data_IF_465109308137
#
_entry.id   IF_465109308137
#
_cell.length_a   1.000
_cell.length_b   1.000
_cell.length_c   1.000
_cell.angle_alpha   90.00
_cell.angle_beta   90.00
_cell.angle_gamma   90.00
#
_symmetry.space_group_name_H-M   'P 1'
#
loop_
_entity.id
_entity.type
_entity.pdbx_description
1 polymer ?
#
# COMPACT_ATOMS: atom_id res chain seq x y z
N UNK A 1 -3.95 -13.19 -13.89
CA UNK A 1 -2.44 -12.42 -14.19
C UNK A 1 -2.39 -12.06 -12.72
N UNK A 2 -1.29 -11.38 -12.32
CA UNK A 2 -0.92 -10.82 -10.72
C UNK A 2 -0.24 -9.58 -11.08
N UNK A 3 0.74 -9.96 -10.23
CA UNK A 3 1.84 -8.91 -9.84
C UNK A 3 3.21 -9.52 -9.76
N UNK A 4 4.80 -8.80 -10.05
CA UNK A 4 5.96 -9.27 -9.65
C UNK A 4 5.48 -8.98 -7.87
N UNK A 5 6.71 -9.23 -7.18
CA UNK A 5 7.05 -8.46 -6.00
C UNK A 5 8.81 -8.20 -5.86
N UNK A 6 9.20 -6.42 -5.92
CA UNK A 6 10.13 -6.08 -5.75
C UNK A 6 10.37 -5.48 -4.20
N UNK A 7 11.16 -5.92 -3.35
CA UNK A 7 10.84 -5.42 -1.62
C UNK A 7 11.63 -3.57 -1.67
N UNK A 8 12.68 -3.80 -2.41
CA UNK A 8 13.72 -2.79 -2.49
C UNK A 8 14.04 -1.89 -4.17
N UNK A 9 13.09 -1.78 -4.61
CA UNK A 9 12.43 -0.77 -5.95
C UNK A 9 11.98 0.49 -5.17
N UNK A 10 12.75 1.44 -5.62
CA UNK A 10 12.52 3.13 -5.69
C UNK A 10 11.87 3.35 -7.00
N UNK A 11 11.88 2.33 -7.96
CA UNK A 11 11.28 2.90 -9.43
C UNK A 11 10.14 3.49 -9.69
N UNK A 12 9.51 4.77 -9.37
CA UNK A 12 8.20 4.59 -9.38
C UNK A 12 8.04 5.04 -10.78
N UNK A 13 8.37 4.81 -12.05
CA UNK A 13 7.96 4.84 -13.37
C UNK A 13 6.70 3.80 -13.40
N UNK A 14 5.62 4.53 -13.99
CA UNK A 14 4.70 3.29 -14.14
C UNK A 14 5.04 2.20 -15.88
N UNK A 15 5.90 3.30 -16.40
CA UNK A 15 6.42 2.11 -17.79
C UNK A 15 7.53 1.20 -17.57
N UNK A 16 7.16 -0.03 -18.14
CA UNK A 16 7.98 -1.00 -17.68
C UNK A 16 9.09 -1.19 -19.49
N UNK A 17 10.28 -1.45 -18.96
CA UNK A 17 10.67 -2.01 -20.27
C UNK A 17 10.16 -3.47 -20.82
N UNK A 18 10.69 -3.67 -22.68
CA UNK A 18 10.03 -4.66 -23.16
C UNK A 18 10.78 -5.93 -22.44
N UNK A 19 12.47 -5.65 -21.54
CA UNK A 19 12.97 -7.03 -21.40
C UNK A 19 12.72 -7.34 -19.56
N UNK A 20 11.83 -6.14 -18.92
CA UNK A 20 11.31 -6.37 -17.79
C UNK A 20 9.67 -6.79 -17.77
N UNK A 21 9.14 -6.48 -19.11
CA UNK A 21 7.98 -6.99 -19.26
C UNK A 21 8.15 -8.43 -19.58
N UNK A 22 9.00 -8.70 -20.06
CA UNK A 22 9.40 -9.85 -21.02
C UNK A 22 9.50 -11.14 -19.46
N UNK A 23 10.27 -10.38 -18.61
CA UNK A 23 11.14 -10.97 -17.17
C UNK A 23 9.61 -11.42 -16.42
N UNK A 24 8.34 -10.46 -16.37
CA UNK A 24 7.38 -10.54 -15.57
C UNK A 24 6.57 -11.05 -16.42
N UNK A 25 5.87 -11.53 -17.30
CA UNK A 25 5.30 -12.57 -17.96
C UNK A 25 5.72 -14.01 -17.90
N UNK A 26 7.45 -14.18 -18.19
CA UNK A 26 7.65 -15.59 -18.03
C UNK A 26 7.89 -15.87 -16.46
N UNK A 27 7.42 -15.26 -15.14
CA UNK A 27 7.08 -15.82 -13.57
C UNK A 27 5.51 -15.68 -13.10
N UNK A 28 4.92 -14.62 -14.33
CA UNK A 28 3.18 -14.79 -13.93
C UNK A 28 2.31 -15.49 -14.48
N UNK A 29 2.94 -15.97 -15.96
CA UNK A 29 1.99 -17.21 -17.05
C UNK A 29 2.19 -18.33 -16.28
N UNK A 30 3.11 -19.15 -15.62
CA UNK A 30 3.01 -20.50 -15.21
C UNK A 30 2.22 -20.47 -14.58
N UNK A 31 2.33 -19.22 -13.32
CA UNK A 31 1.34 -19.37 -11.95
C UNK A 31 -0.07 -19.13 -12.31
N UNK A 32 -0.11 -18.46 -13.19
CA UNK A 32 -1.96 -18.14 -13.94
C UNK A 32 -2.56 -19.43 -14.77
N UNK A 33 -1.49 -19.79 -15.51
CA UNK A 33 -2.23 -20.88 -16.59
C UNK A 33 -2.13 -22.28 -15.64
N UNK A 34 -1.47 -22.69 -14.50
CA UNK A 34 -2.05 -23.42 -13.32
C UNK A 34 -3.57 -23.25 -12.70
N UNK A 35 -4.24 -21.89 -12.81
CA UNK A 35 -5.82 -21.95 -12.31
C UNK A 35 -6.71 -21.97 -13.55
N UNK A 36 -6.25 -21.06 -14.52
CA UNK A 36 -6.69 -20.63 -15.97
C UNK A 36 -5.93 -20.98 -17.22
N UNK A 37 -5.76 -22.58 -17.43
CA UNK A 37 -4.69 -23.45 -18.79
C UNK A 37 -4.69 -21.76 -19.91
N UNK A 38 -6.12 -21.32 -20.70
CA UNK A 38 -6.42 -21.22 -21.30
C UNK A 38 -6.01 -19.62 -21.73
N UNK A 39 -5.50 -19.09 -20.58
CA UNK A 39 -4.35 -18.06 -20.46
C UNK A 39 -2.81 -17.88 -21.33
N UNK A 40 -2.61 -18.93 -21.40
CA UNK A 40 -1.62 -19.42 -22.09
C UNK A 40 -1.38 -19.22 -23.56
N UNK A 41 -2.97 -19.27 -24.58
CA UNK A 41 -2.95 -18.77 -26.09
C UNK A 41 -3.36 -17.30 -26.21
N UNK A 42 -3.46 -16.31 -24.90
CA UNK A 42 -3.50 -15.05 -24.83
C UNK A 42 -2.53 -14.04 -25.28
N UNK A 43 -3.00 -13.28 -26.17
CA UNK A 43 -1.95 -12.22 -26.48
C UNK A 43 -2.00 -11.11 -25.39
N UNK A 44 -0.24 -10.93 -25.31
CA UNK A 44 -0.19 -10.07 -24.24
C UNK A 44 -0.14 -8.72 -24.96
N UNK A 45 -0.60 -8.01 -24.01
CA UNK A 45 -0.80 -6.73 -24.62
C UNK A 45 0.50 -5.64 -23.83
N UNK A 46 0.55 -5.71 -22.96
CA UNK A 46 0.92 -4.51 -21.88
C UNK A 46 1.34 -4.90 -20.10
N UNK A 47 2.52 -4.50 -20.05
CA UNK A 47 2.89 -4.42 -18.27
C UNK A 47 2.88 -2.81 -17.91
N UNK A 48 2.47 -2.79 -16.81
CA UNK A 48 2.88 -1.97 -15.55
C UNK A 48 3.09 -1.53 -14.43
N UNK A 49 4.09 -0.98 -14.25
CA UNK A 49 4.73 -1.19 -12.60
C UNK A 49 3.98 0.05 -12.23
N UNK A 50 3.77 -0.29 -10.45
CA UNK A 50 3.26 0.60 -9.14
C UNK A 50 4.32 0.54 -8.08
N UNK A 51 4.36 1.15 -7.32
CA UNK A 51 5.35 1.29 -6.06
C UNK A 51 4.23 1.22 -5.18
N UNK A 52 4.35 0.49 -4.21
CA UNK A 52 3.05 0.26 -3.02
C UNK A 52 3.90 0.37 -1.62
N UNK A 53 3.31 1.63 -0.46
CA UNK A 53 3.69 1.96 0.56
C UNK A 53 3.19 0.49 1.43
N UNK A 54 4.44 -0.44 1.93
CA UNK A 54 3.80 -1.99 2.32
C UNK A 54 4.39 -1.26 4.16
N UNK A 55 2.95 -1.22 4.62
CA UNK A 55 3.03 -1.02 6.09
C UNK A 55 3.72 -2.07 7.47
N UNK A 56 4.68 -1.58 8.01
CA UNK A 56 5.23 -2.39 9.00
C UNK A 56 4.54 -3.75 9.73
N UNK A 57 5.15 -4.81 9.79
CA UNK A 57 4.72 -5.84 10.55
C UNK A 57 4.32 -5.31 11.92
N UNK A 58 3.38 -5.59 12.07
CA UNK A 58 2.92 -5.44 13.99
C UNK A 58 2.65 -6.27 14.32
N UNK A 59 2.19 -6.77 15.41
CA UNK A 59 1.16 -8.02 16.28
C UNK A 59 0.05 -8.49 15.57
N UNK A 60 -0.94 -7.38 15.12
CA UNK A 60 -2.09 -7.20 14.25
C UNK A 60 -1.88 -7.17 13.14
N UNK A 61 -0.61 -7.63 12.22
CA UNK A 61 -0.37 -7.61 11.03
C UNK A 61 0.28 -6.77 10.43
N UNK A 62 0.16 -6.47 9.17
CA UNK A 62 0.50 -5.33 8.35
C UNK A 62 -0.92 -4.60 7.80
N UNK A 63 -1.15 -3.63 8.79
CA UNK A 63 -2.19 -2.85 8.57
C UNK A 63 -1.95 -1.58 8.09
N UNK A 64 -2.77 -0.73 7.22
CA UNK A 64 -2.14 0.80 7.30
C UNK A 64 -2.29 1.83 8.26
N UNK A 65 -1.20 2.59 7.75
CA UNK A 65 -1.32 3.10 9.22
C UNK A 65 -1.87 4.61 9.20
N UNK A 66 -2.63 5.06 10.37
CA UNK A 66 -3.50 5.76 11.05
C UNK A 66 -2.96 6.52 11.43
N UNK A 67 -3.63 8.05 12.02
CA UNK A 67 -2.82 9.15 13.38
C UNK A 67 -2.41 10.29 13.11
N UNK A 68 -2.23 11.15 13.94
CA UNK A 68 -1.83 12.46 14.30
C UNK A 68 0.04 12.27 14.18
N UNK A 69 0.46 13.25 13.59
CA UNK A 69 1.87 12.74 13.45
C UNK A 69 2.68 13.90 13.95
N UNK A 70 2.03 14.64 14.72
CA UNK A 70 2.57 15.82 15.28
C UNK A 70 3.94 15.74 16.24
N UNK A 71 3.85 14.59 16.82
CA UNK A 71 5.04 14.06 17.57
C UNK A 71 6.07 13.58 17.10
N UNK A 72 6.24 13.40 15.73
CA UNK A 72 7.29 13.23 14.66
C UNK A 72 8.15 14.66 14.35
N UNK A 73 7.40 15.61 15.27
CA UNK A 73 7.65 17.07 14.09
C UNK A 73 9.08 18.14 15.11
N UNK A 74 9.86 18.45 14.81
CA UNK A 74 10.82 18.55 15.74
C UNK A 74 10.04 19.95 16.35
N UNK A 75 9.39 20.86 16.06
CA UNK A 75 8.72 21.90 16.32
C UNK A 75 7.82 21.66 16.65
N UNK A 76 6.83 22.56 17.95
CA UNK A 76 5.65 22.50 18.06
C UNK A 76 5.18 22.92 17.01
N UNK A 77 4.05 22.45 16.47
CA UNK A 77 3.35 22.52 15.31
C UNK A 77 2.10 23.66 15.87
N UNK A 78 1.58 24.05 15.02
CA UNK A 78 0.83 25.53 14.91
C UNK A 78 -1.06 24.66 14.69
N UNK A 79 -0.80 23.50 14.01
CA UNK A 79 -1.71 22.81 13.24
C UNK A 79 -1.60 21.27 13.89
N UNK A 80 -2.35 20.18 13.58
CA UNK A 80 -2.28 18.94 13.69
C UNK A 80 -2.38 18.60 12.45
N UNK A 81 -0.72 17.51 12.01
CA UNK A 81 -1.23 16.95 10.93
C UNK A 81 -0.90 15.38 11.10
N UNK A 82 -1.98 15.17 9.96
CA UNK A 82 -2.67 13.85 10.53
C UNK A 82 -1.87 12.39 8.80
N UNK A 83 -1.48 11.55 9.05
CA UNK A 83 -1.25 10.42 8.59
C UNK A 83 -2.40 9.32 7.79
N UNK A 84 -2.65 9.45 6.59
CA UNK A 84 -3.00 7.74 6.02
C UNK A 84 -2.07 7.24 4.73
N UNK A 85 -2.00 6.19 5.09
CA UNK A 85 -0.80 5.61 4.15
C UNK A 85 -0.61 4.10 4.61
N UNK A 86 0.51 3.73 4.06
CA UNK A 86 0.38 2.13 4.30
C UNK A 86 -0.39 1.02 3.38
N UNK A 87 -1.10 1.81 2.66
CA UNK A 87 -2.07 0.57 2.07
C UNK A 87 -2.02 -0.25 1.34
N UNK A 88 -0.52 -0.93 1.19
CA UNK A 88 -0.11 -1.96 -0.06
C UNK A 88 -0.97 -2.54 -1.35
N UNK A 89 -1.24 -3.78 -0.94
CA UNK A 89 -1.56 -3.90 -2.08
C UNK A 89 -3.14 -4.30 -2.16
N UNK A 90 -3.91 -3.78 -0.84
CA UNK A 90 -5.24 -3.88 -0.48
C UNK A 90 -5.93 -2.52 -0.39
N UNK A 91 -5.24 -0.92 -0.40
CA UNK A 91 -5.71 0.09 -0.64
C UNK A 91 -7.08 0.08 -0.96
N UNK A 92 -7.29 -0.61 -2.34
CA UNK A 92 -8.77 -0.16 -2.73
C UNK A 92 -10.14 -0.51 -2.07
N UNK A 93 -9.38 -2.20 -0.74
CA UNK A 93 -10.51 -2.81 -0.08
C UNK A 93 -10.91 -1.21 1.18
N UNK A 94 -9.92 -0.70 2.04
CA UNK A 94 -10.17 -0.46 3.11
C UNK A 94 -10.19 1.49 2.79
N UNK A 95 -9.79 1.71 1.77
CA UNK A 95 -9.65 3.24 1.71
C UNK A 95 -10.98 4.22 1.58
N UNK A 96 -12.02 3.82 1.61
CA UNK A 96 -13.10 4.68 1.84
C UNK A 96 -13.36 4.44 3.26
N UNK A 97 -13.10 3.66 3.86
CA UNK A 97 -13.40 3.39 5.35
C UNK A 97 -12.28 3.94 5.94
N UNK A 98 -11.15 3.91 5.93
CA UNK A 98 -9.91 4.53 6.42
C UNK A 98 -9.80 6.32 6.32
N UNK A 99 -10.82 6.68 4.98
CA UNK A 99 -10.68 7.90 4.75
C UNK A 99 -11.59 8.49 5.35
N UNK A 100 -12.70 7.98 5.77
CA UNK A 100 -13.67 8.39 6.70
C UNK A 100 -13.64 8.26 8.29
N UNK A 101 -12.32 7.71 8.50
CA UNK A 101 -12.21 7.38 10.12
C UNK A 101 -11.48 8.70 10.43
N UNK A 102 -10.44 8.70 9.30
CA UNK A 102 -9.07 9.88 9.26
C UNK A 102 -9.84 11.43 8.87
N UNK A 103 -10.96 11.53 8.71
CA UNK A 103 -11.68 12.56 8.36
C UNK A 103 -12.22 12.99 9.31
N UNK A 104 -12.92 11.92 10.12
CA UNK A 104 -13.83 12.28 11.89
C UNK A 104 -13.16 12.39 12.54
N UNK A 105 -11.31 12.08 12.76
CA UNK A 105 -10.59 12.33 13.56
C UNK A 105 -10.02 13.65 13.32
N UNK A 106 -10.00 14.01 12.16
CA UNK A 106 -9.35 15.65 11.61
C UNK A 106 -10.18 16.52 11.98
N UNK A 107 -11.73 16.08 11.78
CA UNK A 107 -12.74 17.46 12.12
C UNK A 107 -13.28 17.54 13.29
N UNK A 108 -13.17 16.56 14.40
CA UNK A 108 -12.89 16.44 16.05
C UNK A 108 -11.86 16.19 16.46
N UNK A 109 -10.82 16.73 15.84
CA UNK A 109 -9.17 17.17 16.40
C UNK A 109 -8.92 15.91 17.48
N UNK A 110 -9.04 14.33 17.52
CA UNK A 110 -9.22 13.70 18.08
C UNK A 110 -8.79 12.37 17.65
N UNK A 111 -7.92 12.04 18.02
CA UNK A 111 -7.33 10.65 17.32
C UNK A 111 -7.73 9.37 17.63
N UNK A 112 -8.03 9.74 18.93
CA UNK A 112 -9.14 8.31 20.08
C UNK A 112 -9.72 7.55 19.36
N UNK A 113 -10.45 8.11 18.51
CA UNK A 113 -11.57 7.87 17.58
C UNK A 113 -11.05 6.85 16.45
N UNK A 114 -9.57 6.72 15.89
CA UNK A 114 -9.16 5.68 15.40
C UNK A 114 -9.13 4.45 16.37
N UNK A 115 -9.02 3.18 15.63
CA UNK A 115 -8.62 2.29 16.07
C UNK A 115 -7.27 2.11 16.59
N UNK A 116 -6.91 1.03 17.52
CA UNK A 116 -5.65 1.19 18.47
C UNK A 116 -4.37 0.29 17.26
N UNK A 117 -5.24 -0.51 16.37
CA UNK A 117 -4.78 -1.10 15.61
C UNK A 117 -3.50 -0.51 14.70
N UNK A 118 -4.87 0.54 14.13
CA UNK A 118 -4.41 1.63 13.03
C UNK A 118 -3.32 2.61 13.55
N UNK A 119 -3.07 2.67 15.10
CA UNK A 119 -2.13 3.46 15.33
C UNK A 119 -0.79 3.62 15.90
N UNK A 120 -1.01 2.14 16.52
CA UNK A 120 0.07 0.95 17.34
C UNK A 120 1.52 1.09 16.63
N UNK A 121 1.33 1.38 15.11
CA UNK A 121 2.57 1.99 14.68
C UNK A 121 3.71 3.07 15.32
N UNK A 122 3.28 3.88 15.79
CA UNK A 122 3.53 4.40 16.18
C UNK A 122 4.81 4.54 17.58
N UNK A 123 4.06 3.19 18.27
CA UNK A 123 5.21 2.58 19.27
C UNK A 123 6.35 1.72 18.77
N UNK A 124 6.41 1.66 17.30
CA UNK A 124 7.08 0.40 16.90
C UNK A 124 8.41 1.65 17.20
N UNK A 125 9.40 1.27 17.77
CA UNK A 125 10.77 1.64 17.80
C UNK A 125 11.78 1.30 16.61
#
# INVERSE_FOLDING_TARGET
MGSTWDWQSSNSSPNVSADEASKALQELLPKASTVYPEIIDWNFIAARAGLRAMPPLTPHGSLPLLGCVNDFLSEKPTCQYWLLGGLGSRGLLYHGWLGKLTAKAVLSCNEQIIPVELTSWKNMK
#
